data_IF_852043106978
#
_entry.id   IF_852043106978
#
_cell.length_a   1.000
_cell.length_b   1.000
_cell.length_c   1.000
_cell.angle_alpha   90.00
_cell.angle_beta   90.00
_cell.angle_gamma   90.00
#
_symmetry.space_group_name_H-M   'P 1'
#
loop_
_entity.id
_entity.type
_entity.pdbx_description
1 polymer ?
#
# COMPACT_ATOMS: atom_id res chain seq x y z
N UNK A 1 -12.05 -7.27 0.48
CA UNK A 1 -10.30 -6.91 1.00
C UNK A 1 -10.94 -5.84 0.33
N UNK A 2 -10.51 -4.43 1.07
CA UNK A 2 -10.25 -2.96 0.45
C UNK A 2 -9.07 -3.03 -0.56
N UNK A 3 -9.68 -2.42 -1.56
CA UNK A 3 -8.36 -2.23 -2.74
C UNK A 3 -7.32 -1.47 -2.74
N UNK A 4 -7.30 -0.70 -1.23
CA UNK A 4 -6.12 0.22 -1.05
C UNK A 4 -5.17 -0.73 0.97
N UNK A 5 -5.66 -1.82 0.91
CA UNK A 5 -4.73 -2.75 1.66
C UNK A 5 -4.13 -3.58 0.98
N UNK A 6 -2.44 -3.63 1.79
CA UNK A 6 -1.64 -4.45 1.06
C UNK A 6 -1.80 -5.74 1.54
N UNK A 7 -1.97 -6.84 0.64
CA UNK A 7 -2.16 -8.07 0.57
C UNK A 7 -1.04 -8.86 2.00
N UNK A 8 -0.44 -8.30 1.96
CA UNK A 8 1.15 -9.17 3.18
C UNK A 8 0.73 -8.58 4.55
N UNK A 9 0.91 -6.92 4.58
CA UNK A 9 0.82 -6.55 5.69
C UNK A 9 -1.17 -6.01 6.33
N UNK A 10 -2.03 -6.00 5.57
CA UNK A 10 -3.32 -6.15 5.83
C UNK A 10 -3.56 -4.62 5.90
N UNK A 11 -2.40 -4.16 6.11
CA UNK A 11 -2.92 -2.11 6.52
C UNK A 11 -2.92 -1.68 5.44
N UNK A 12 -3.20 -0.09 5.34
CA UNK A 12 -3.54 0.69 3.84
C UNK A 12 -1.86 0.47 3.55
N UNK A 13 -1.81 0.25 2.12
CA UNK A 13 -0.92 -0.05 1.28
C UNK A 13 -0.20 1.76 1.83
N UNK A 14 1.51 1.69 2.20
CA UNK A 14 2.43 2.33 2.23
C UNK A 14 3.53 2.67 1.12
N UNK A 15 3.69 3.55 0.61
CA UNK A 15 5.00 3.53 -0.70
C UNK A 15 4.46 2.84 -1.90
N UNK A 16 2.84 2.74 -2.52
CA UNK A 16 2.40 1.82 -3.17
C UNK A 16 3.26 1.08 -4.54
N UNK A 17 3.26 0.14 -4.63
CA UNK A 17 4.37 -0.66 -5.73
C UNK A 17 3.30 -1.63 -6.73
N UNK A 18 3.16 -1.35 -8.13
CA UNK A 18 2.22 -2.19 -9.20
C UNK A 18 3.14 -3.32 -9.56
N UNK A 19 3.02 -4.53 -9.35
CA UNK A 19 3.07 -5.73 -10.27
C UNK A 19 2.78 -5.60 -11.62
N UNK A 20 3.89 -6.32 -12.34
CA UNK A 20 2.83 -6.57 -13.66
C UNK A 20 1.68 -7.04 -13.85
N UNK A 21 1.73 -7.96 -13.09
CA UNK A 21 0.25 -8.53 -13.00
C UNK A 21 -1.08 -8.08 -12.52
N UNK A 22 -0.58 -6.52 -11.86
CA UNK A 22 -1.74 -5.60 -11.51
C UNK A 22 -1.99 -5.57 -10.27
N UNK A 23 -1.37 -6.13 -9.30
CA UNK A 23 -1.15 -6.55 -7.91
C UNK A 23 -0.76 -5.23 -7.11
N UNK A 24 -1.25 -4.53 -6.01
CA UNK A 24 -0.16 -3.54 -5.58
C UNK A 24 0.11 -3.81 -4.27
N UNK A 25 1.03 -3.52 -3.41
CA UNK A 25 2.12 -3.85 -2.66
C UNK A 25 2.24 -2.33 -1.38
N UNK A 26 2.98 -2.79 -0.51
CA UNK A 26 4.25 -1.80 0.13
C UNK A 26 5.30 -1.88 -0.48
N UNK A 27 6.06 -0.87 -1.09
CA UNK A 27 7.18 -1.26 -1.28
C UNK A 27 8.09 -1.97 -0.21
N UNK A 28 8.05 -1.91 0.76
CA UNK A 28 8.97 -2.89 1.73
C UNK A 28 8.46 -4.41 1.50
N UNK A 29 7.22 -4.78 1.77
CA UNK A 29 6.73 -5.85 1.54
C UNK A 29 6.96 -6.99 0.65
N UNK A 30 6.47 -6.44 -0.46
CA UNK A 30 6.98 -6.80 -1.55
C UNK A 30 8.32 -6.97 -1.56
N UNK A 31 9.37 -6.06 -1.67
CA UNK A 31 10.41 -5.92 -1.79
C UNK A 31 10.80 -7.05 -0.66
N UNK A 32 10.77 -7.54 0.52
CA UNK A 32 10.73 -8.61 1.11
C UNK A 32 10.80 -9.90 0.55
N UNK A 33 9.27 -9.57 0.18
CA UNK A 33 8.87 -11.48 -0.07
C UNK A 33 9.62 -11.82 -1.55
N UNK A 34 10.04 -10.51 -2.24
CA UNK A 34 11.02 -11.17 -3.41
C UNK A 34 12.25 -11.45 -3.12
N UNK A 35 12.92 -10.82 -2.04
CA UNK A 35 14.29 -11.11 -1.66
C UNK A 35 14.50 -12.78 -1.16
N UNK A 36 13.29 -13.26 -0.30
CA UNK A 36 13.28 -13.98 0.33
C UNK A 36 12.39 -15.08 0.71
N UNK A 37 11.42 -15.07 -0.85
CA UNK A 37 10.61 -16.00 -1.72
C UNK A 37 11.24 -16.63 -3.36
N UNK A 38 10.19 -17.33 -3.50
CA UNK A 38 10.42 -17.43 -5.17
C UNK A 38 10.55 -16.49 -6.18
N UNK A 39 10.39 -15.71 -5.78
CA UNK A 39 10.45 -14.00 -6.79
C UNK A 39 9.21 -14.28 -7.43
N UNK A 40 8.10 -14.27 -6.83
CA UNK A 40 6.82 -14.06 -7.55
C UNK A 40 5.91 -13.35 -6.91
N UNK A 41 4.75 -12.74 -7.38
CA UNK A 41 3.43 -11.95 -6.97
C UNK A 41 3.04 -13.34 -5.52
N UNK A 42 2.57 -12.52 -4.77
CA UNK A 42 1.91 -13.05 -3.46
C UNK A 42 0.98 -13.40 -3.58
N UNK A 43 0.07 -12.87 -4.59
CA UNK A 43 -0.74 -13.21 -5.14
C UNK A 43 -1.78 -14.11 -6.18
N UNK A 44 -0.93 -14.22 -7.43
CA UNK A 44 -1.09 -14.66 -8.31
C UNK A 44 -0.09 -15.61 -8.49
N UNK A 45 0.78 -15.92 -7.86
CA UNK A 45 2.47 -16.77 -8.43
C UNK A 45 3.25 -16.03 -9.80
N UNK A 46 2.52 -15.00 -10.38
CA UNK A 46 3.68 -14.27 -11.41
C UNK A 46 5.17 -14.15 -11.19
N UNK A 47 5.63 -14.39 -12.15
CA UNK A 47 7.46 -14.00 -12.10
C UNK A 47 7.52 -12.94 -11.55
N UNK A 48 8.13 -12.31 -10.68
CA UNK A 48 8.60 -11.27 -10.08
C UNK A 48 9.59 -10.63 -9.78
N UNK A 49 10.06 -9.61 -10.08
CA UNK A 49 11.73 -9.16 -9.94
C UNK A 49 11.78 -7.70 -9.20
N UNK A 50 12.54 -7.00 -8.72
CA UNK A 50 12.51 -5.56 -7.83
C UNK A 50 12.40 -4.69 -9.12
N UNK A 51 12.89 -5.03 -10.28
CA UNK A 51 13.04 -4.26 -11.07
C UNK A 51 11.44 -3.71 -12.07
N UNK A 52 10.69 -5.12 -12.02
CA UNK A 52 9.51 -5.17 -12.41
C UNK A 52 8.08 -4.04 -11.67
N UNK A 53 8.41 -3.17 -9.97
CA UNK A 53 8.34 -2.52 -9.64
C UNK A 53 8.03 -1.60 -9.99
N UNK A 54 6.62 -0.73 -10.27
CA UNK A 54 6.20 0.27 -10.79
C UNK A 54 5.39 0.80 -10.37
N UNK A 55 5.21 2.17 -9.99
CA UNK A 55 4.04 3.00 -9.88
C UNK A 55 2.63 3.14 -10.00
N UNK A 56 2.10 2.74 -9.18
CA UNK A 56 0.16 2.37 -9.73
C UNK A 56 -0.11 4.23 -10.33
N UNK A 57 -1.37 3.62 -11.13
CA UNK A 57 -1.61 4.44 -12.13
C UNK A 57 -1.92 5.96 -11.21
N UNK A 58 -2.13 7.17 -11.53
CA UNK A 58 -2.06 8.42 -11.04
C UNK A 58 -3.56 8.21 -10.40
N UNK A 59 -4.26 7.84 -11.07
CA UNK A 59 -5.65 7.67 -10.53
C UNK A 59 -5.74 7.22 -9.12
N UNK A 60 -5.32 5.62 -9.13
CA UNK A 60 -4.93 5.30 -7.84
C UNK A 60 -4.45 5.79 -6.85
N UNK A 61 -3.29 6.81 -7.36
CA UNK A 61 -2.39 7.05 -6.44
C UNK A 61 -3.62 8.52 -5.01
N UNK A 62 -4.44 9.25 -6.47
CA UNK A 62 -4.96 10.06 -6.09
C UNK A 62 -6.34 9.68 -5.24
N UNK A 63 -6.41 8.45 -5.49
CA UNK A 63 -7.83 7.97 -4.52
C UNK A 63 -7.72 7.37 -3.28
N UNK A 64 -6.32 7.21 -2.71
CA UNK A 64 -5.86 6.26 -2.00
C UNK A 64 -5.49 7.98 -1.30
N UNK A 65 -4.78 8.57 -1.45
CA UNK A 65 -4.48 10.01 -0.95
C UNK A 65 -5.75 10.60 -0.21
N UNK A 66 -6.76 10.32 -0.77
CA UNK A 66 -8.61 10.96 -0.28
C UNK A 66 -8.82 9.87 0.40
N UNK A 67 -8.57 9.15 1.02
CA UNK A 67 -9.39 8.25 1.82
C UNK A 67 -8.89 9.12 3.35
N UNK A 68 -10.30 8.90 4.03
CA UNK A 68 -10.22 9.62 5.04
C UNK A 68 -10.31 8.09 6.23
N UNK A 69 -9.16 9.00 6.96
CA UNK A 69 -8.41 8.27 8.10
C UNK A 69 -8.71 8.71 9.67
N UNK A 70 -9.04 7.90 10.47
CA UNK A 70 -8.66 8.85 11.85
C UNK A 70 -7.33 8.82 12.11
N UNK A 71 -7.27 9.18 13.15
CA UNK A 71 -6.21 10.23 13.85
C UNK A 71 -5.79 8.77 14.76
N UNK A 72 -4.47 7.86 14.71
CA UNK A 72 -4.16 7.43 15.86
C UNK A 72 -4.10 7.65 17.18
N UNK A 73 -4.34 9.04 17.14
CA UNK A 73 -4.33 9.78 18.71
C UNK A 73 -5.63 9.87 19.29
N UNK A 74 -6.86 8.73 18.58
CA UNK A 74 -8.39 8.96 18.92
C UNK A 74 -8.24 8.53 20.24
N UNK A 75 -7.46 7.29 21.26
CA UNK A 75 -7.37 7.02 22.30
C UNK A 75 -6.82 7.86 23.46
N UNK A 76 -6.43 9.10 22.35
CA UNK A 76 -5.75 10.44 23.52
C UNK A 76 -6.91 11.44 22.98
N UNK A 77 -7.94 11.47 22.74
CA UNK A 77 -8.98 12.33 22.92
C UNK A 77 -9.01 13.20 21.39
N UNK A 78 -7.78 13.00 20.41
CA UNK A 78 -8.17 13.37 19.00
C UNK A 78 -9.25 12.69 18.23
N UNK A 79 -10.14 13.54 17.95
CA UNK A 79 -11.59 12.62 17.05
C UNK A 79 -11.44 13.47 15.96
N UNK A 80 -10.08 13.61 15.21
CA UNK A 80 -10.48 14.10 13.56
C UNK A 80 -10.29 13.74 12.66
N UNK A 81 -11.14 13.73 11.59
CA UNK A 81 -10.87 12.59 10.49
C UNK A 81 -10.84 13.81 9.66
N UNK A 82 -9.57 12.73 8.78
CA UNK A 82 -8.69 13.64 7.56
C UNK A 82 -8.51 13.01 6.54
N UNK A 83 -8.34 13.63 5.70
CA UNK A 83 -7.62 12.78 4.27
C UNK A 83 -6.29 12.24 4.40
N UNK A 84 -5.69 10.72 4.41
CA UNK A 84 -4.51 9.98 4.51
C UNK A 84 -2.98 10.96 4.05
N UNK A 85 -3.18 11.89 2.82
CA UNK A 85 -2.39 13.31 2.36
C UNK A 85 -2.13 14.06 3.59
N UNK A 86 -2.95 14.31 4.51
CA UNK A 86 -2.67 15.26 5.46
C UNK A 86 -2.22 14.44 6.88
N UNK A 87 -2.38 13.69 6.88
CA UNK A 87 -2.43 12.50 8.33
C UNK A 87 -0.53 12.57 8.76
N UNK A 88 0.44 12.77 7.96
CA UNK A 88 2.13 13.43 8.28
C UNK A 88 2.02 14.49 8.75
N UNK A 89 1.38 15.29 8.47
CA UNK A 89 1.28 16.84 8.50
C UNK A 89 0.18 17.20 10.07
N UNK A 90 -0.53 16.21 10.40
CA UNK A 90 -1.47 16.68 11.79
C UNK A 90 -0.62 15.89 12.82
#
# INVERSE_FOLDING_TARGET
INKFSCPICKMVVYQPKETPCKHIFCFNCVAHWIRNSARTCPLCRHRLQLEDLTKPQPQYLSELSSLKVLCSFKGNGCTEELELKYLSRH
#
